data_IF_302823194130
#
_entry.id   IF_302823194130
#
_cell.length_a   1.000
_cell.length_b   1.000
_cell.length_c   1.000
_cell.angle_alpha   90.00
_cell.angle_beta   90.00
_cell.angle_gamma   90.00
#
_symmetry.space_group_name_H-M   'P 1'
#
loop_
_entity.id
_entity.type
_entity.pdbx_description
1 polymer ?
#
# COMPACT_ATOMS: atom_id res chain seq x y z
N UNK A 1 54.97 7.65 -11.28
CA UNK A 1 53.58 7.62 -10.20
C UNK A 1 52.17 7.81 -11.70
N UNK A 2 52.38 7.18 -12.09
CA UNK A 2 51.16 6.61 -13.42
C UNK A 2 50.11 5.66 -13.48
N UNK A 3 50.68 4.42 -12.53
CA UNK A 3 49.84 3.61 -12.43
C UNK A 3 48.27 3.76 -11.20
N UNK A 4 48.64 4.69 -10.38
CA UNK A 4 47.64 4.89 -9.25
C UNK A 4 46.50 5.61 -9.81
N UNK A 5 46.64 6.30 -10.57
CA UNK A 5 45.91 7.38 -11.12
C UNK A 5 45.16 6.55 -12.04
N UNK A 6 45.38 5.69 -13.17
CA UNK A 6 45.02 4.86 -14.11
C UNK A 6 43.89 4.09 -13.17
N UNK A 7 44.43 3.61 -12.01
CA UNK A 7 43.55 2.43 -11.66
C UNK A 7 42.04 2.91 -10.61
N UNK A 8 42.27 4.13 -10.45
CA UNK A 8 41.35 5.40 -9.86
C UNK A 8 40.25 6.21 -10.95
N UNK A 9 40.86 6.09 -11.96
CA UNK A 9 40.14 6.60 -13.23
C UNK A 9 39.02 5.67 -13.75
N UNK A 10 39.57 4.38 -13.71
CA UNK A 10 39.12 3.40 -13.93
C UNK A 10 37.39 2.47 -13.18
N UNK A 11 37.55 2.73 -11.68
CA UNK A 11 37.33 2.60 -10.73
C UNK A 11 35.81 3.74 -10.46
N UNK A 12 36.04 4.77 -10.86
CA UNK A 12 35.35 5.98 -10.94
C UNK A 12 33.54 5.82 -11.77
N UNK A 13 33.35 5.45 -12.42
CA UNK A 13 32.01 5.13 -13.43
C UNK A 13 31.46 3.75 -12.38
N UNK A 14 31.93 2.51 -11.79
CA UNK A 14 31.45 2.17 -11.29
C UNK A 14 31.02 2.40 -9.89
N UNK A 15 31.74 2.90 -9.41
CA UNK A 15 30.82 3.87 -8.08
C UNK A 15 30.00 5.30 -8.44
N UNK A 16 29.70 5.17 -9.68
CA UNK A 16 28.46 6.63 -9.97
C UNK A 16 27.18 5.20 -10.56
N UNK A 17 27.20 4.35 -10.99
CA UNK A 17 26.60 3.06 -11.69
C UNK A 17 25.73 2.64 -10.63
N UNK A 18 26.63 2.56 -9.03
CA UNK A 18 25.84 1.99 -7.84
C UNK A 18 25.23 3.09 -7.28
N UNK A 19 25.14 4.39 -7.73
CA UNK A 19 23.78 5.41 -7.45
C UNK A 19 22.69 4.86 -7.32
N UNK A 20 21.96 4.51 -8.16
CA UNK A 20 20.43 3.67 -8.75
C UNK A 20 20.40 3.27 -7.37
N UNK A 21 21.31 1.79 -7.68
CA UNK A 21 21.08 0.68 -6.60
C UNK A 21 21.01 1.08 -5.18
N UNK A 22 22.03 2.31 -4.33
CA UNK A 22 21.68 2.41 -3.25
C UNK A 22 20.31 3.05 -3.40
N UNK A 23 20.07 3.97 -4.28
CA UNK A 23 18.52 4.46 -4.25
C UNK A 23 17.64 3.70 -4.07
N UNK A 24 17.43 2.88 -4.74
CA UNK A 24 16.29 1.43 -4.23
C UNK A 24 16.65 1.35 -3.32
N UNK A 25 17.52 1.07 -2.54
CA UNK A 25 17.92 0.03 -1.08
C UNK A 25 17.24 1.09 -0.17
N UNK A 26 17.29 2.72 -0.09
CA UNK A 26 16.95 3.73 0.56
C UNK A 26 15.15 3.11 0.59
N UNK A 27 14.54 3.24 -0.39
CA UNK A 27 13.33 3.17 -0.84
C UNK A 27 12.80 1.89 -0.20
N UNK A 28 13.12 0.72 0.06
CA UNK A 28 13.03 -0.50 0.79
C UNK A 28 12.97 -0.45 2.28
N UNK A 29 13.41 0.44 2.53
CA UNK A 29 13.84 0.54 4.35
C UNK A 29 12.80 1.89 4.82
N UNK A 30 12.11 2.54 4.32
CA UNK A 30 11.08 2.83 4.71
C UNK A 30 9.82 2.72 4.11
N UNK A 31 8.51 2.18 5.26
CA UNK A 31 7.57 2.05 4.65
C UNK A 31 6.85 3.53 4.19
N UNK A 32 6.38 3.53 3.20
CA UNK A 32 5.95 4.79 1.86
C UNK A 32 5.02 4.80 2.85
N UNK A 33 4.75 6.54 3.25
CA UNK A 33 3.51 7.26 4.18
C UNK A 33 2.32 6.73 3.70
N UNK A 34 2.18 6.44 2.33
CA UNK A 34 1.01 5.76 1.61
C UNK A 34 0.66 4.08 2.37
N UNK A 35 1.44 3.47 2.07
CA UNK A 35 1.60 1.92 2.69
C UNK A 35 1.38 1.87 4.18
N UNK A 36 1.97 3.12 4.79
CA UNK A 36 1.14 3.00 6.69
C UNK A 36 -0.02 3.59 6.57
N UNK A 37 -0.09 4.29 5.75
CA UNK A 37 -2.04 4.69 6.04
C UNK A 37 -2.79 3.79 5.48
N UNK A 38 -2.71 3.13 4.36
CA UNK A 38 -3.48 1.46 3.92
C UNK A 38 -2.90 1.21 4.73
N UNK A 39 -2.40 0.37 5.47
CA UNK A 39 -2.22 -1.04 6.50
C UNK A 39 -3.01 -0.50 8.04
N UNK A 40 -2.75 0.90 8.02
CA UNK A 40 -3.84 1.44 9.32
C UNK A 40 -5.20 1.18 8.88
N UNK A 41 -5.64 1.80 7.77
CA UNK A 41 -7.02 2.13 7.46
C UNK A 41 -7.44 0.66 7.06
N UNK A 42 -6.58 -0.47 6.33
CA UNK A 42 -7.28 -1.57 6.14
C UNK A 42 -7.16 -2.37 7.54
N UNK A 43 -6.49 -2.10 8.67
CA UNK A 43 -6.68 -3.26 10.00
C UNK A 43 -7.61 -2.50 10.70
N UNK A 44 -7.94 -1.23 10.77
CA UNK A 44 -8.70 -0.27 11.76
C UNK A 44 -10.90 -0.51 10.92
N UNK A 45 -10.67 -0.51 9.52
CA UNK A 45 -11.64 -0.34 8.79
C UNK A 45 -12.25 -2.13 8.29
N UNK A 46 -11.17 -3.05 7.92
CA UNK A 46 -11.71 -4.34 7.13
C UNK A 46 -12.66 -5.06 8.64
N UNK A 47 -12.36 -5.15 9.28
CA UNK A 47 -13.62 -5.66 9.99
C UNK A 47 -15.30 -5.33 9.71
N UNK A 48 -15.43 -3.85 9.58
CA UNK A 48 -16.41 -3.46 9.82
C UNK A 48 -16.94 -3.46 8.04
N UNK A 49 -16.08 -3.17 7.19
CA UNK A 49 -16.30 -3.29 5.83
C UNK A 49 -16.85 -4.90 5.56
N UNK A 50 -16.07 -6.01 5.56
CA UNK A 50 -16.50 -7.86 6.03
C UNK A 50 -17.69 -7.78 6.38
N UNK A 51 -18.14 -7.54 7.74
CA UNK A 51 -19.37 -7.23 8.37
C UNK A 51 -20.81 -6.56 7.53
N UNK A 52 -20.40 -5.59 6.87
CA UNK A 52 -21.41 -4.53 5.79
C UNK A 52 -21.89 -5.61 4.71
N UNK A 53 -20.24 -5.96 4.06
CA UNK A 53 -20.15 -6.94 2.73
C UNK A 53 -20.84 -8.37 3.05
N UNK A 54 -20.78 -8.94 4.14
CA UNK A 54 -21.23 -10.03 4.63
C UNK A 54 -22.85 -10.30 4.26
N UNK A 55 -23.22 -11.39 3.92
CA UNK A 55 -24.59 -12.05 3.25
C UNK A 55 -25.15 -12.77 4.79
N UNK A 56 -26.62 -11.98 4.58
CA UNK A 56 -27.04 -12.72 5.78
C UNK A 56 -27.30 -14.39 5.81
N UNK A 57 -27.05 -15.22 6.94
CA UNK A 57 -26.96 -16.18 7.18
C UNK A 57 -27.89 -17.04 6.39
N UNK A 58 -27.51 -18.34 5.29
CA UNK A 58 -28.41 -18.74 4.10
C UNK A 58 -29.04 -18.37 3.02
N UNK A 59 -28.75 -16.54 2.98
CA UNK A 59 -28.84 -16.08 1.98
C UNK A 59 -28.02 -15.72 0.91
N UNK A 60 -28.30 -15.02 0.07
CA UNK A 60 -26.86 -14.07 -0.79
C UNK A 60 -27.62 -12.71 -0.79
N UNK A 61 -27.87 -12.18 0.24
CA UNK A 61 -28.15 -11.14 0.63
C UNK A 61 -27.34 -10.04 1.30
N UNK A 62 -26.65 -9.22 1.35
CA UNK A 62 -25.56 -8.17 2.27
C UNK A 62 -26.17 -7.92 3.29
N UNK A 63 -25.55 -7.58 3.96
CA UNK A 63 -26.20 -6.80 5.37
C UNK A 63 -26.10 -5.22 5.07
N UNK A 64 -25.53 -4.89 4.49
CA UNK A 64 -25.65 -3.45 3.85
C UNK A 64 -26.87 -3.38 3.35
N UNK A 65 -27.30 -3.66 2.66
CA UNK A 65 -28.77 -4.03 1.30
C UNK A 65 -29.87 -3.88 2.40
N UNK A 66 -29.59 -4.64 3.82
CA UNK A 66 -31.11 -4.36 4.49
C UNK A 66 -30.93 -2.94 4.88
N UNK A 67 -29.88 -2.47 5.34
CA UNK A 67 -29.91 -0.78 5.47
C UNK A 67 -30.37 0.33 4.41
N UNK A 68 -30.22 -0.30 3.33
CA UNK A 68 -29.97 0.90 2.45
C UNK A 68 -31.94 0.52 2.00
N UNK A 69 -32.36 -0.40 2.07
CA UNK A 69 -33.72 -0.50 2.20
C UNK A 69 -34.55 0.04 3.09
N UNK A 70 -34.29 0.16 4.25
CA UNK A 70 -34.94 0.81 5.20
C UNK A 70 -34.83 2.45 5.16
N UNK A 71 -33.40 2.31 5.19
CA UNK A 71 -33.62 3.87 4.58
C UNK A 71 -34.20 4.65 3.80
N UNK A 72 -34.24 4.04 2.50
CA UNK A 72 -35.41 4.14 1.54
C UNK A 72 -36.31 4.11 2.37
N UNK A 73 -36.92 3.41 2.69
CA UNK A 73 -38.40 3.13 3.30
C UNK A 73 -38.16 4.22 4.05
N UNK A 74 -37.37 4.87 4.87
CA UNK A 74 -38.00 6.26 5.89
C UNK A 74 -38.11 7.44 5.24
N UNK A 75 -37.63 7.62 4.32
CA UNK A 75 -37.43 8.39 3.66
C UNK A 75 -38.76 8.55 2.48
N UNK A 76 -39.27 7.44 2.01
CA UNK A 76 -40.77 7.49 1.18
C UNK A 76 -42.00 7.60 1.65
N UNK A 77 -42.06 6.91 2.92
CA UNK A 77 -43.18 6.76 3.95
C UNK A 77 -43.49 8.46 4.52
#
# INVERSE_FOLDING_TARGET
MNKAFKRAAFAAPAMLAATPALAQAVEETAMTLDQRINDVFASSTGWFVNLIFSNFPGTSFPWIVAWLVVGATVFTV
#
